data_IF_076079026700
#
_entry.id   IF_076079026700
#
_cell.length_a   1.000
_cell.length_b   1.000
_cell.length_c   1.000
_cell.angle_alpha   90.00
_cell.angle_beta   90.00
_cell.angle_gamma   90.00
#
_symmetry.space_group_name_H-M   'P 1'
#
loop_
_entity.id
_entity.type
_entity.pdbx_description
1 polymer ?
#
# COMPACT_ATOMS: atom_id res chain seq x y z
N UNK A 1 -12.03 2.93 33.07
CA UNK A 1 -11.63 3.12 31.86
C UNK A 1 -11.59 1.81 30.63
N UNK A 2 -12.89 2.08 29.77
CA UNK A 2 -13.23 0.44 29.09
C UNK A 2 -12.31 0.75 27.79
N UNK A 3 -11.91 -0.32 27.28
CA UNK A 3 -11.25 -0.74 26.08
C UNK A 3 -11.99 0.14 24.87
N UNK A 4 -11.85 0.98 24.36
CA UNK A 4 -12.70 0.87 22.67
C UNK A 4 -12.22 -0.23 21.79
N UNK A 5 -12.94 -1.20 21.46
CA UNK A 5 -12.74 -2.46 20.55
C UNK A 5 -13.08 -1.39 18.90
N UNK A 6 -11.94 -0.68 18.60
CA UNK A 6 -12.30 -0.08 17.63
C UNK A 6 -11.62 -1.36 15.69
N UNK A 7 -12.66 -1.84 15.40
CA UNK A 7 -12.36 -2.97 14.54
C UNK A 7 -12.30 -2.29 13.43
N UNK A 8 -11.10 -2.61 12.63
CA UNK A 8 -10.24 -2.27 11.31
C UNK A 8 -11.07 -2.84 10.19
N UNK A 9 -11.31 -1.85 9.43
CA UNK A 9 -11.94 -1.75 7.93
C UNK A 9 -12.13 -3.05 7.02
N UNK A 10 -10.15 -3.53 7.50
CA UNK A 10 -9.77 -4.64 6.49
C UNK A 10 -8.61 -5.01 7.33
N UNK A 11 -8.56 -6.31 8.07
CA UNK A 11 -7.47 -7.00 8.39
C UNK A 11 -7.24 -8.38 7.87
N UNK A 12 -5.94 -8.41 7.02
CA UNK A 12 -5.39 -9.68 6.57
C UNK A 12 -3.90 -9.29 7.14
N UNK A 13 -3.79 -10.60 7.69
CA UNK A 13 -2.50 -10.89 7.90
C UNK A 13 -1.22 -12.24 6.95
N UNK A 14 -2.58 -12.92 5.65
CA UNK A 14 -2.36 -13.62 4.95
C UNK A 14 -2.00 -15.49 5.92
N UNK A 15 -1.82 -15.38 6.68
CA UNK A 15 -1.35 -16.56 7.87
C UNK A 15 -2.21 -17.78 7.73
N UNK A 16 -3.36 -17.83 7.16
CA UNK A 16 -4.28 -18.35 6.46
C UNK A 16 -3.83 -19.17 4.83
N UNK A 17 -2.29 -18.74 4.88
CA UNK A 17 -1.96 -19.06 3.24
C UNK A 17 -3.03 -18.62 2.07
N UNK A 18 -4.17 -18.00 2.11
CA UNK A 18 -5.25 -17.20 1.40
C UNK A 18 -4.82 -15.60 1.31
N UNK A 19 -5.53 -15.52 -0.08
CA UNK A 19 -5.69 -13.81 0.20
C UNK A 19 -7.39 -14.10 -0.84
N UNK A 20 -7.74 -14.95 -1.20
CA UNK A 20 -8.83 -15.01 -1.93
C UNK A 20 -10.00 -15.05 -1.41
N UNK A 21 -9.96 -15.34 0.22
CA UNK A 21 -11.23 -15.85 1.12
C UNK A 21 -10.96 -14.79 2.30
N UNK A 22 -12.20 -14.17 3.04
CA UNK A 22 -11.89 -13.46 4.18
C UNK A 22 -10.97 -12.40 4.44
N UNK A 23 -10.36 -11.42 3.79
CA UNK A 23 -11.39 -10.69 3.43
C UNK A 23 -10.88 -11.22 1.66
N UNK A 24 -11.81 -11.15 0.41
CA UNK A 24 -11.49 -11.19 -0.94
C UNK A 24 -10.63 -10.20 -1.51
N UNK A 25 -9.41 -10.72 -1.54
CA UNK A 25 -8.20 -9.60 -2.96
C UNK A 25 -8.83 -10.15 -4.21
N UNK A 26 -9.34 -9.39 -5.62
CA UNK A 26 -9.10 -9.49 -6.55
C UNK A 26 -8.41 -8.66 -7.75
N UNK A 27 -8.29 -9.21 -8.23
CA UNK A 27 -6.87 -8.42 -10.01
C UNK A 27 -6.48 -9.15 -10.86
N UNK A 28 -5.73 -9.17 -10.31
CA UNK A 28 -3.96 -10.26 -11.33
C UNK A 28 -3.73 -11.23 -10.77
N UNK A 29 -5.20 -12.12 -10.07
CA UNK A 29 -4.48 -12.72 -9.04
C UNK A 29 -3.77 -13.64 -8.72
N UNK A 30 -3.51 -14.45 -10.31
CA UNK A 30 -2.73 -15.57 -10.75
C UNK A 30 -0.96 -15.07 -10.64
N UNK A 31 -0.80 -13.65 -10.52
CA UNK A 31 0.62 -12.89 -10.75
C UNK A 31 1.00 -12.75 -8.88
N UNK A 32 -0.21 -13.13 -8.10
CA UNK A 32 0.22 -13.03 -6.57
C UNK A 32 0.08 -14.69 -5.92
N UNK A 33 0.92 -14.65 -4.87
CA UNK A 33 0.92 -15.80 -4.37
C UNK A 33 1.08 -15.41 -2.63
N UNK A 34 0.38 -16.21 -1.63
CA UNK A 34 1.05 -16.39 -0.18
C UNK A 34 2.49 -16.91 -0.33
N UNK A 35 3.53 -16.12 0.38
CA UNK A 35 4.59 -16.86 0.46
C UNK A 35 5.50 -18.25 1.35
N UNK A 36 6.15 -18.75 1.56
CA UNK A 36 6.39 -19.50 2.93
C UNK A 36 6.69 -18.81 4.27
N UNK A 37 6.61 -17.36 4.08
CA UNK A 37 6.38 -16.54 5.42
C UNK A 37 5.60 -16.26 5.90
N UNK A 38 4.03 -16.53 5.31
CA UNK A 38 2.76 -15.91 5.01
C UNK A 38 2.70 -14.57 4.94
N UNK A 39 3.29 -14.21 3.58
CA UNK A 39 3.09 -12.61 2.91
C UNK A 39 2.54 -12.57 1.69
N UNK A 40 1.60 -11.70 1.40
CA UNK A 40 1.32 -11.31 -0.34
C UNK A 40 2.45 -11.13 -0.98
N UNK A 41 3.31 -11.67 -2.37
CA UNK A 41 4.20 -11.96 -2.74
C UNK A 41 3.80 -11.91 -4.51
N UNK A 42 4.28 -10.60 -4.68
CA UNK A 42 4.53 -10.94 -6.71
C UNK A 42 4.99 -11.55 -6.79
N UNK A 43 4.66 -12.69 -7.99
CA UNK A 43 5.09 -13.67 -8.53
C UNK A 43 4.57 -14.03 -9.99
N UNK A 44 4.71 -12.38 -10.73
CA UNK A 44 5.03 -12.50 -12.06
C UNK A 44 6.49 -12.60 -12.66
N UNK A 45 6.16 -12.43 -14.05
CA UNK A 45 7.45 -12.19 -15.09
C UNK A 45 7.51 -11.05 -15.68
N UNK A 46 8.62 -10.16 -15.90
CA UNK A 46 8.33 -9.67 -17.06
C UNK A 46 8.44 -7.91 -16.48
N UNK A 47 7.78 -6.75 -17.63
CA UNK A 47 7.95 -5.48 -17.18
C UNK A 47 6.36 -4.80 -17.23
N UNK A 48 5.23 -5.38 -16.73
CA UNK A 48 4.20 -4.62 -16.82
C UNK A 48 3.33 -4.79 -14.83
N UNK A 49 2.23 -3.85 -15.24
CA UNK A 49 1.30 -3.82 -13.53
C UNK A 49 0.95 -5.20 -13.17
N UNK A 50 0.75 -5.12 -12.39
CA UNK A 50 0.09 -6.21 -11.21
C UNK A 50 -0.26 -5.29 -10.29
N UNK A 51 -1.56 -6.14 -9.93
CA UNK A 51 -2.67 -5.75 -9.17
C UNK A 51 -3.34 -6.47 -8.25
N UNK A 52 -3.76 -6.07 -6.68
CA UNK A 52 -4.84 -6.38 -6.52
C UNK A 52 -5.72 -5.61 -5.74
N UNK A 53 -6.91 -5.55 -5.31
CA UNK A 53 -7.90 -4.79 -4.77
C UNK A 53 -9.02 -5.65 -3.93
N UNK A 54 -9.17 -4.94 -2.79
CA UNK A 54 -10.22 -5.67 -1.89
C UNK A 54 -11.06 -4.42 -1.20
N UNK A 55 -12.30 -4.97 -0.95
CA UNK A 55 -13.12 -3.64 -0.65
C UNK A 55 -12.81 -2.72 0.69
N UNK A 56 -13.01 -1.73 0.78
CA UNK A 56 -12.87 -0.70 1.83
C UNK A 56 -14.10 -0.10 1.92
N UNK A 57 -14.93 0.18 3.31
CA UNK A 57 -16.14 0.68 3.79
C UNK A 57 -15.59 2.60 4.56
N UNK A 58 -14.07 2.21 4.37
CA UNK A 58 -13.81 3.68 5.80
C UNK A 58 -12.71 4.45 5.15
N UNK A 59 -12.86 6.02 5.00
CA UNK A 59 -11.67 6.97 4.52
C UNK A 59 -11.32 8.00 6.13
N UNK A 60 -12.56 8.52 6.35
CA UNK A 60 -12.33 9.48 7.42
C UNK A 60 -12.02 8.74 8.51
N UNK A 61 -11.19 9.65 10.05
CA UNK A 61 -11.31 9.42 10.86
C UNK A 61 -10.51 7.73 11.02
N UNK A 62 -9.52 7.49 9.95
CA UNK A 62 -8.95 5.72 9.38
C UNK A 62 -7.57 5.38 9.45
N UNK A 63 -6.79 4.73 9.77
CA UNK A 63 -5.86 4.65 9.67
C UNK A 63 -5.45 3.61 9.07
N UNK A 64 -4.46 3.20 8.66
CA UNK A 64 -3.65 1.97 7.74
C UNK A 64 -2.54 1.60 8.31
N UNK A 65 -2.29 0.46 8.67
CA UNK A 65 -0.85 -0.06 8.79
C UNK A 65 -0.48 -1.38 8.15
N UNK A 66 0.38 -1.75 7.54
CA UNK A 66 0.82 -2.69 6.83
C UNK A 66 2.82 -2.77 6.72
N UNK A 67 2.89 -3.97 6.38
CA UNK A 67 4.22 -4.36 6.10
C UNK A 67 4.34 -4.27 4.30
N UNK A 68 5.33 -3.78 4.07
CA UNK A 68 6.03 -3.57 2.60
C UNK A 68 7.57 -4.05 2.56
N UNK A 69 7.73 -4.40 1.68
CA UNK A 69 9.14 -4.86 1.35
C UNK A 69 9.27 -5.33 -0.20
N UNK A 70 10.17 -4.34 -0.76
CA UNK A 70 10.88 -4.74 -1.99
C UNK A 70 12.64 -4.86 -2.00
N UNK A 71 12.35 -5.89 -2.87
CA UNK A 71 13.56 -6.46 -3.56
C UNK A 71 14.14 -5.87 -4.31
N UNK A 72 14.29 -4.95 -4.45
CA UNK A 72 14.95 -4.63 -5.55
C UNK A 72 15.34 -2.81 -5.30
N UNK A 73 16.40 -2.23 -5.87
CA UNK A 73 16.51 -0.32 -5.93
C UNK A 73 14.94 -0.32 -6.93
N UNK A 74 14.34 0.96 -5.91
CA UNK A 74 13.26 1.80 -6.52
C UNK A 74 13.64 2.77 -7.91
N UNK A 75 12.84 3.01 -8.60
CA UNK A 75 12.72 3.93 -9.54
C UNK A 75 11.40 4.83 -10.36
N UNK A 76 11.31 5.78 -10.87
CA UNK A 76 10.20 6.35 -11.57
C UNK A 76 9.69 4.79 -12.13
N UNK A 77 10.46 3.73 -13.01
CA UNK A 77 10.09 3.06 -13.63
C UNK A 77 10.08 1.61 -13.01
N UNK A 78 9.97 1.42 -12.11
CA UNK A 78 9.68 0.83 -10.76
C UNK A 78 9.62 0.78 -9.73
N UNK A 79 8.01 1.00 -9.38
CA UNK A 79 7.82 1.43 -8.05
C UNK A 79 6.88 0.61 -7.79
N UNK A 80 6.18 0.77 -6.68
CA UNK A 80 5.23 0.40 -5.94
C UNK A 80 4.08 1.27 -5.58
N UNK A 81 2.53 0.52 -5.72
CA UNK A 81 1.68 1.64 -4.77
C UNK A 81 0.59 0.59 -4.18
N UNK A 82 0.12 1.11 -2.67
CA UNK A 82 -0.72 1.00 -1.99
C UNK A 82 -1.84 1.95 -2.01
N UNK A 83 -2.88 1.61 -2.90
CA UNK A 83 -3.53 2.26 -2.67
C UNK A 83 -4.93 2.13 -1.24
N UNK A 84 -4.65 3.27 -0.81
CA UNK A 84 -5.88 3.20 0.72
C UNK A 84 -7.12 3.38 0.49
N UNK A 85 -7.34 4.39 -0.63
CA UNK A 85 -9.05 4.10 -1.04
C UNK A 85 -8.72 4.52 -2.57
N UNK A 86 -9.99 3.71 -3.18
CA UNK A 86 -9.90 3.96 -4.37
C UNK A 86 -11.44 4.21 -4.56
N UNK A 87 -12.06 4.44 -5.97
CA UNK A 87 -13.75 4.42 -6.37
C UNK A 87 -14.02 3.41 -7.51
N UNK A 88 -12.57 2.84 -7.89
CA UNK A 88 -12.29 1.54 -8.68
C UNK A 88 -11.94 0.38 -8.36
N UNK A 89 -11.77 -0.81 -8.37
CA UNK A 89 -11.44 -1.82 -7.78
C UNK A 89 -10.49 -2.46 -9.19
N UNK A 90 -10.32 -2.20 -10.59
CA UNK A 90 -9.11 -1.62 -11.50
C UNK A 90 -8.31 -0.58 -11.46
N UNK A 91 -7.55 -0.77 -10.72
CA UNK A 91 -6.36 0.45 -9.96
C UNK A 91 -5.18 0.31 -11.78
N UNK A 92 -5.52 0.00 -12.67
CA UNK A 92 -4.73 0.12 -14.03
C UNK A 92 -5.23 1.28 -14.77
N UNK A 93 -6.82 1.25 -14.50
CA UNK A 93 -7.54 2.36 -15.19
C UNK A 93 -7.29 3.66 -14.79
N UNK A 94 -7.69 4.59 -15.60
CA UNK A 94 -8.22 6.08 -14.44
C UNK A 94 -9.10 5.86 -13.10
N UNK A 95 -8.80 6.56 -12.20
CA UNK A 95 -9.35 6.44 -11.24
C UNK A 95 -9.86 7.61 -10.11
N UNK A 96 -10.42 7.59 -8.91
CA UNK A 96 -10.42 8.74 -8.08
C UNK A 96 -10.10 7.84 -6.80
N UNK A 97 -8.87 8.12 -5.91
CA UNK A 97 -8.14 7.72 -5.27
C UNK A 97 -6.71 8.08 -4.28
N UNK A 98 -6.14 7.81 -2.98
CA UNK A 98 -5.27 8.02 -2.51
C UNK A 98 -4.69 6.93 -1.91
N UNK A 99 -2.93 7.37 -2.22
CA UNK A 99 -2.26 6.62 -2.58
C UNK A 99 -0.73 6.37 -1.69
N UNK A 100 -0.27 5.77 -1.26
CA UNK A 100 1.75 5.62 -1.06
C UNK A 100 2.30 4.93 -2.19
N UNK A 101 3.24 5.87 -2.64
CA UNK A 101 4.21 5.12 -3.61
C UNK A 101 5.74 5.03 -2.98
N UNK A 102 6.38 3.93 -3.66
CA UNK A 102 7.58 3.34 -3.03
C UNK A 102 8.45 3.32 -4.12
N UNK A 103 8.70 5.07 -4.02
CA UNK A 103 10.13 4.53 -5.12
C UNK A 103 9.68 6.03 -5.78
N UNK A 104 10.58 6.63 -6.64
CA UNK A 104 10.25 7.89 -7.30
C UNK A 104 12.05 7.85 -7.89
N UNK A 105 12.44 9.56 -8.38
CA UNK A 105 13.41 9.97 -8.95
C UNK A 105 14.25 10.21 -7.78
N UNK A 106 13.45 10.15 -6.36
CA UNK A 106 14.25 10.83 -5.34
C UNK A 106 14.49 9.65 -3.95
N UNK A 107 13.81 8.42 -4.49
CA UNK A 107 13.72 7.60 -3.81
C UNK A 107 13.51 7.44 -2.38
N UNK A 108 11.86 8.44 -2.75
CA UNK A 108 11.48 8.44 -1.31
C UNK A 108 9.98 7.87 -1.31
N UNK A 109 9.37 7.88 0.02
CA UNK A 109 7.77 7.29 0.06
C UNK A 109 7.13 8.27 0.40
N UNK A 110 6.06 8.59 -1.05
CA UNK A 110 5.43 9.67 -0.80
C UNK A 110 3.70 9.36 -0.98
N UNK A 111 3.03 10.18 -0.51
CA UNK A 111 1.60 9.99 -0.05
C UNK A 111 0.70 11.08 -1.78
N UNK A 112 -0.25 10.35 -1.76
CA UNK A 112 -0.80 11.04 -3.32
C UNK A 112 -2.09 11.00 -3.23
N UNK A 113 -2.80 11.90 -4.35
CA UNK A 113 -4.15 11.78 -4.64
C UNK A 113 -4.19 11.84 -5.46
N UNK A 114 -4.89 10.85 -6.10
CA UNK A 114 -5.21 10.37 -8.25
C UNK A 114 -6.86 10.98 -8.42
N UNK A 115 -6.56 11.65 -9.30
CA UNK A 115 -8.34 12.57 -9.66
C UNK A 115 -7.97 12.27 -11.35
N UNK A 116 -8.41 11.09 -11.80
CA UNK A 116 -8.92 10.39 -12.65
C UNK A 116 -7.07 9.54 -13.10
N UNK A 117 -6.39 10.89 -14.06
CA UNK A 117 -4.86 10.26 -14.66
C UNK A 117 -4.08 10.74 -14.40
N UNK A 118 -4.61 12.28 -13.55
CA UNK A 118 -3.82 12.92 -12.60
C UNK A 118 -3.45 13.01 -10.99
N UNK A 119 -1.88 13.02 -10.92
CA UNK A 119 -1.18 12.99 -9.47
C UNK A 119 -1.04 14.00 -8.64
N UNK A 120 -1.09 14.18 -7.59
CA UNK A 120 -1.16 15.57 -7.20
C UNK A 120 -0.35 14.83 -5.72
N UNK A 121 1.13 15.39 -5.60
CA UNK A 121 1.80 14.85 -4.24
C UNK A 121 1.17 15.47 -3.21
N UNK A 122 0.95 14.99 -2.07
CA UNK A 122 0.26 15.39 -0.69
C UNK A 122 1.06 15.47 0.73
N UNK A 123 2.96 14.25 0.46
CA UNK A 123 3.13 14.54 1.86
C UNK A 123 4.25 13.88 0.48
N UNK A 124 5.75 14.27 0.78
CA UNK A 124 6.97 14.20 0.43
C UNK A 124 8.03 13.03 1.47
N UNK A 125 8.08 12.33 1.33
CA UNK A 125 8.83 11.43 2.46
C UNK A 125 10.60 12.12 1.73
N UNK A 126 11.03 10.85 2.88
CA UNK A 126 12.61 11.53 2.49
C UNK A 126 13.70 10.56 1.48
N UNK A 127 14.36 11.86 1.34
CA UNK A 127 15.07 11.04 -0.06
C UNK A 127 15.89 10.01 0.49
N UNK A 128 16.30 9.05 -0.37
CA UNK A 128 17.07 7.74 -0.52
C UNK A 128 16.29 6.52 0.12
N UNK A 129 15.55 6.75 0.89
CA UNK A 129 14.70 5.20 1.72
C UNK A 129 14.62 4.46 0.70
N UNK A 130 14.43 4.54 -0.66
CA UNK A 130 14.28 3.39 -1.32
C UNK A 130 15.27 3.10 -1.99
N UNK A 131 16.33 3.55 -2.10
CA UNK A 131 17.02 3.55 -2.55
C UNK A 131 18.04 2.04 -2.79
N UNK A 132 17.74 1.27 -2.21
CA UNK A 132 18.59 -0.07 -1.41
C UNK A 132 18.15 -1.15 -2.52
N UNK A 133 19.03 -2.01 -2.47
CA UNK A 133 18.45 -3.42 -2.94
C UNK A 133 17.50 -4.32 -2.25
N UNK A 134 17.17 -3.87 -1.01
CA UNK A 134 16.29 -4.68 0.02
C UNK A 134 16.06 -3.01 0.58
N UNK A 135 14.19 -2.79 0.74
CA UNK A 135 13.17 -1.90 1.42
C UNK A 135 13.07 -2.58 1.83
N UNK A 136 12.91 -2.37 3.37
CA UNK A 136 11.78 -3.01 3.90
C UNK A 136 11.23 -2.19 4.65
N UNK A 137 9.61 -1.38 5.41
CA UNK A 137 9.37 -0.58 6.07
C UNK A 137 7.90 -1.20 6.82
N UNK A 138 7.56 -0.79 7.64
CA UNK A 138 6.31 -0.80 8.29
C UNK A 138 5.71 0.91 8.20
N UNK A 139 4.77 1.07 7.43
CA UNK A 139 4.04 1.68 7.32
C UNK A 139 2.86 2.18 8.39
N UNK A 140 2.46 3.27 8.23
CA UNK A 140 1.53 3.88 9.44
C UNK A 140 0.81 5.37 8.88
N UNK A 141 -0.53 5.31 8.70
CA UNK A 141 -0.99 6.17 7.55
C UNK A 141 -2.35 6.90 8.63
N UNK A 142 -2.38 7.97 8.45
CA UNK A 142 -3.04 8.64 9.39
C UNK A 142 -4.36 9.28 8.35
N UNK A 143 -5.71 9.34 8.64
CA UNK A 143 -6.18 10.49 8.12
C UNK A 143 -7.19 10.94 9.29
N UNK A 144 -7.63 12.19 9.67
CA UNK A 144 -8.45 12.65 10.60
C UNK A 144 -10.17 12.83 9.89
N UNK A 145 -10.87 13.69 10.81
CA UNK A 145 -12.17 13.82 10.44
C UNK A 145 -12.34 14.93 9.57
N UNK A 146 -11.04 15.97 9.68
CA UNK A 146 -10.78 17.24 9.09
C UNK A 146 -10.46 17.39 7.96
N UNK A 147 -9.78 15.99 7.68
CA UNK A 147 -9.44 15.22 6.24
C UNK A 147 -7.68 15.71 6.61
N UNK A 148 -7.12 15.62 7.28
CA UNK A 148 -5.30 15.92 7.46
C UNK A 148 -4.64 14.78 7.41
N UNK A 149 -3.75 14.63 6.91
CA UNK A 149 -2.87 13.33 6.28
C UNK A 149 -1.66 13.12 7.27
N UNK A 150 -1.56 12.07 7.64
CA UNK A 150 0.43 11.66 8.29
C UNK A 150 0.51 10.65 7.50
N UNK A 151 1.88 10.79 7.28
CA UNK A 151 2.55 9.63 6.85
C UNK A 151 3.92 9.38 7.97
N UNK A 152 3.82 7.98 8.42
CA UNK A 152 5.16 7.27 9.30
C UNK A 152 5.62 6.45 8.36
N UNK A 153 6.43 5.92 8.57
CA UNK A 153 7.59 5.23 7.70
C UNK A 153 8.70 4.84 8.60
N UNK A 154 8.58 3.67 9.18
CA UNK A 154 10.04 3.04 10.10
C UNK A 154 10.81 1.67 8.96
N UNK A 155 11.94 2.30 8.94
CA UNK A 155 12.92 1.45 8.28
C UNK A 155 13.91 0.11 9.11
N UNK A 156 13.54 0.30 10.54
CA UNK A 156 13.99 -0.88 11.11
C UNK A 156 12.78 -1.77 11.43
N UNK A 157 13.01 -2.79 11.21
CA UNK A 157 11.41 -3.51 11.26
C UNK A 157 10.82 -4.33 12.28
N UNK A 158 10.76 -3.18 13.58
CA UNK A 158 10.60 -3.29 14.77
C UNK A 158 9.64 -2.21 15.53
N UNK A 159 8.22 -2.83 15.57
CA UNK A 159 7.30 -1.99 16.15
C UNK A 159 5.97 -0.95 15.81
#
# INVERSE_FOLDING_TARGET
MMPFLVKAQIQDDFSDGDFTNNPTWSGTDAQFKINTSDKLQLSSSGSDTSYLSTANSLVNNTEWRFYIKQSFNSSSNNHSRIYLISDQSNLINSLNGYYVQFGSTQDDICLYRQDGNTTIKIISGTYGNTGNSINEFTIKITRDANGDWELFSDDQAGS
#
